data_IF_836633847400
#
_entry.id   IF_836633847400
#
_cell.length_a   1.000
_cell.length_b   1.000
_cell.length_c   1.000
_cell.angle_alpha   90.00
_cell.angle_beta   90.00
_cell.angle_gamma   90.00
#
_symmetry.space_group_name_H-M   'P 1'
#
loop_
_entity.id
_entity.type
_entity.pdbx_description
1 polymer ?
#
# COMPACT_ATOMS: atom_id res chain seq x y z
N UNK A 1 16.94 0.22 6.73
CA UNK A 1 17.08 0.88 5.23
C UNK A 1 17.59 -0.15 4.39
N UNK A 2 17.43 -0.64 3.58
CA UNK A 2 18.40 -1.45 2.32
C UNK A 2 19.36 0.29 2.27
N UNK A 3 21.00 -1.02 1.81
CA UNK A 3 22.26 -0.17 1.41
C UNK A 3 21.58 0.47 -0.06
N UNK A 4 21.81 1.71 -0.53
CA UNK A 4 21.66 2.03 -1.97
C UNK A 4 22.53 1.11 -2.61
N UNK A 5 22.23 1.23 -4.05
CA UNK A 5 22.57 0.31 -4.73
C UNK A 5 24.26 1.07 -5.05
N UNK A 6 25.10 -0.60 -4.98
CA UNK A 6 26.86 -0.35 -5.44
C UNK A 6 26.71 0.27 -6.48
N UNK A 7 27.94 1.09 -7.39
CA UNK A 7 28.18 2.03 -8.38
C UNK A 7 28.85 0.38 -9.31
N UNK A 8 28.80 -0.88 -9.36
CA UNK A 8 29.01 -2.07 -9.90
C UNK A 8 27.08 -2.25 -10.31
N UNK A 9 26.47 -2.30 -9.82
CA UNK A 9 24.83 -2.59 -9.89
C UNK A 9 24.33 -1.14 -10.82
N UNK A 10 24.83 -0.07 -10.43
CA UNK A 10 24.01 0.83 -11.20
C UNK A 10 25.11 0.47 -12.86
N UNK A 11 25.87 0.44 -12.79
CA UNK A 11 27.16 0.12 -14.32
C UNK A 11 26.39 -1.28 -14.97
N UNK A 12 26.11 -2.23 -14.17
CA UNK A 12 25.24 -2.95 -14.78
C UNK A 12 23.92 -2.81 -14.97
N UNK A 13 23.29 -2.04 -14.57
CA UNK A 13 21.84 -1.58 -14.84
C UNK A 13 22.15 -0.68 -15.98
N UNK A 14 22.62 0.21 -16.11
CA UNK A 14 23.08 0.78 -17.24
C UNK A 14 23.09 0.46 -18.40
N UNK A 15 24.18 -1.41 -18.73
CA UNK A 15 24.24 -1.69 -19.70
C UNK A 15 23.31 -2.67 -20.15
N UNK A 16 22.35 -3.27 -19.18
CA UNK A 16 21.03 -3.47 -18.86
C UNK A 16 20.01 -2.77 -20.57
N UNK A 17 19.99 -1.70 -19.89
CA UNK A 17 18.61 -0.96 -20.42
C UNK A 17 19.50 -0.52 -21.90
N UNK A 18 20.66 -0.13 -22.08
CA UNK A 18 21.43 0.03 -23.14
C UNK A 18 21.11 -1.30 -24.05
N UNK A 19 21.08 -2.22 -23.81
CA UNK A 19 21.03 -3.82 -24.66
C UNK A 19 19.55 -4.10 -24.79
N UNK A 20 18.67 -3.91 -23.76
CA UNK A 20 17.22 -3.55 -23.84
C UNK A 20 16.76 -2.40 -25.03
N UNK A 21 17.09 -1.42 -25.18
CA UNK A 21 17.03 -0.06 -26.29
C UNK A 21 17.66 -0.46 -27.78
N UNK A 22 18.74 -1.45 -27.53
CA UNK A 22 19.62 -1.84 -28.95
C UNK A 22 18.79 -2.73 -29.52
N UNK A 23 17.70 -3.61 -28.80
CA UNK A 23 16.73 -4.55 -28.94
C UNK A 23 15.09 -4.38 -29.50
N UNK A 24 14.83 -2.60 -29.37
CA UNK A 24 13.36 -2.45 -29.17
C UNK A 24 12.86 -2.63 -28.27
N UNK A 25 13.12 -3.66 -27.37
CA UNK A 25 12.67 -3.84 -26.28
C UNK A 25 11.91 -3.01 -25.43
N UNK A 26 12.55 -1.73 -25.13
CA UNK A 26 12.11 -0.59 -24.00
C UNK A 26 12.75 0.53 -24.88
N UNK A 27 12.03 1.66 -24.74
CA UNK A 27 12.94 2.98 -25.03
C UNK A 27 12.98 3.94 -23.54
N UNK A 28 13.84 4.73 -23.93
CA UNK A 28 13.96 5.75 -22.59
C UNK A 28 12.86 6.62 -22.52
N UNK A 29 12.16 6.58 -23.72
CA UNK A 29 10.56 7.46 -23.31
C UNK A 29 9.46 6.66 -21.98
N UNK A 30 9.63 5.33 -22.88
CA UNK A 30 8.80 4.55 -21.84
C UNK A 30 9.32 4.00 -20.24
N UNK A 31 10.73 4.29 -20.14
CA UNK A 31 11.39 4.07 -18.77
C UNK A 31 10.92 5.16 -18.37
N UNK A 32 11.47 6.51 -18.87
CA UNK A 32 10.63 7.87 -17.96
C UNK A 32 9.46 8.05 -17.79
N UNK A 33 8.72 7.89 -18.55
CA UNK A 33 6.94 7.81 -18.24
C UNK A 33 6.89 6.88 -16.99
N UNK A 34 7.64 5.57 -16.85
CA UNK A 34 7.16 4.31 -15.89
C UNK A 34 7.74 5.08 -14.70
N UNK A 35 8.87 5.47 -14.79
CA UNK A 35 9.71 6.04 -13.47
C UNK A 35 8.93 7.47 -13.17
N UNK A 36 8.18 8.48 -13.78
CA UNK A 36 7.75 9.59 -13.52
C UNK A 36 6.42 9.27 -12.75
N UNK A 37 5.77 8.11 -13.33
CA UNK A 37 4.57 7.53 -12.48
C UNK A 37 4.69 7.12 -11.16
N UNK A 38 6.07 6.21 -11.28
CA UNK A 38 6.31 5.82 -9.70
C UNK A 38 7.06 6.85 -8.67
N UNK A 39 7.17 8.08 -9.34
CA UNK A 39 7.92 8.93 -8.35
C UNK A 39 6.70 10.18 -7.79
N UNK A 40 5.76 10.43 -8.41
CA UNK A 40 4.67 10.69 -7.71
C UNK A 40 3.19 9.58 -7.26
N UNK A 41 3.81 8.00 -6.92
CA UNK A 41 3.19 7.24 -6.00
C UNK A 41 3.94 7.75 -4.81
N UNK A 42 3.03 8.07 -4.03
CA UNK A 42 2.77 7.96 -2.54
C UNK A 42 1.66 7.71 -1.49
N UNK A 43 2.31 7.42 -0.28
CA UNK A 43 0.98 7.01 0.68
C UNK A 43 0.03 7.74 0.84
N UNK A 44 0.39 8.97 0.20
CA UNK A 44 -0.96 10.20 0.52
C UNK A 44 -2.05 10.05 -0.32
N UNK A 45 -1.70 9.22 -1.32
CA UNK A 45 -2.92 8.76 -2.19
C UNK A 45 -3.99 7.52 -1.59
N UNK A 46 -3.36 7.06 -1.08
CA UNK A 46 -4.37 6.02 -0.41
C UNK A 46 -5.35 6.47 0.91
N UNK A 47 -4.02 7.75 1.75
CA UNK A 47 -4.75 8.36 2.93
C UNK A 47 -6.04 9.19 2.16
N UNK A 48 -5.61 10.00 1.38
CA UNK A 48 -6.89 10.65 0.48
C UNK A 48 -8.18 9.92 0.28
N UNK A 49 -8.06 8.77 -0.51
CA UNK A 49 -8.63 7.14 -1.07
C UNK A 49 -9.44 7.45 0.71
N UNK A 50 -9.26 6.72 1.61
CA UNK A 50 -9.58 6.42 3.19
C UNK A 50 -10.37 7.61 3.63
N UNK A 51 -9.55 9.17 3.95
CA UNK A 51 -10.55 10.14 4.06
C UNK A 51 -11.57 10.80 3.32
N UNK A 52 -11.57 10.30 1.84
CA UNK A 52 -13.07 10.55 1.46
C UNK A 52 -13.48 9.24 1.62
N UNK A 53 -13.38 8.30 1.31
CA UNK A 53 -14.28 6.91 2.11
C UNK A 53 -14.98 7.15 3.33
N UNK A 54 -14.19 7.63 4.37
CA UNK A 54 -14.96 8.04 5.46
C UNK A 54 -16.00 9.37 5.57
N UNK A 55 -15.98 9.91 4.44
CA UNK A 55 -16.91 11.28 4.31
C UNK A 55 -17.36 11.45 3.31
N UNK A 56 -17.74 10.49 2.55
CA UNK A 56 -18.55 10.47 1.15
C UNK A 56 -18.79 9.02 1.08
N UNK A 57 -20.32 8.41 0.99
CA UNK A 57 -21.01 7.18 1.01
C UNK A 57 -20.56 6.72 -0.13
N UNK A 58 -21.23 7.41 -1.29
CA UNK A 58 -21.06 7.24 -2.58
C UNK A 58 -19.55 6.73 -3.24
N UNK A 59 -18.32 7.26 -2.65
CA UNK A 59 -17.16 7.11 -3.31
C UNK A 59 -17.10 5.98 -2.49
N UNK A 60 -16.95 5.89 -0.97
CA UNK A 60 -16.85 4.48 0.13
C UNK A 60 -17.71 3.68 -0.70
N UNK A 61 -18.69 3.39 -1.27
CA UNK A 61 -19.12 2.06 -1.94
C UNK A 61 -18.45 1.95 -3.44
N UNK A 62 -17.84 2.38 -3.81
CA UNK A 62 -17.21 3.22 -4.78
C UNK A 62 -15.60 2.00 -4.75
N UNK A 63 -15.40 2.72 -3.46
CA UNK A 63 -14.10 1.64 -3.27
C UNK A 63 -14.42 0.20 -3.19
N UNK A 64 -15.29 0.16 -2.42
CA UNK A 64 -16.02 -1.01 -1.63
C UNK A 64 -16.05 -2.05 -2.88
N UNK A 65 -16.38 -1.57 -4.02
CA UNK A 65 -16.57 -2.12 -5.37
C UNK A 65 -15.68 -2.69 -5.87
N UNK A 66 -14.92 -1.67 -6.50
CA UNK A 66 -14.27 -1.44 -7.35
C UNK A 66 -12.35 -0.43 -6.98
N UNK A 67 -11.87 -0.96 -6.50
CA UNK A 67 -10.75 -0.27 -5.89
C UNK A 67 -9.71 0.42 -7.18
N UNK A 68 -9.87 -0.37 -7.89
CA UNK A 68 -8.94 0.20 -9.23
C UNK A 68 -9.59 1.65 -9.85
N UNK A 69 -10.97 1.32 -9.71
CA UNK A 69 -11.42 2.47 -10.33
C UNK A 69 -11.70 4.00 -9.59
N UNK A 70 -11.64 3.70 -8.10
CA UNK A 70 -11.40 4.35 -6.81
C UNK A 70 -10.45 5.14 -6.73
N UNK A 71 -9.24 4.65 -7.11
CA UNK A 71 -8.06 4.99 -7.04
C UNK A 71 -7.46 5.78 -8.70
N UNK A 72 -8.47 5.60 -8.96
CA UNK A 72 -8.43 6.63 -10.65
C UNK A 72 -9.08 7.99 -10.25
N UNK A 73 -10.22 7.71 -9.76
CA UNK A 73 -11.16 8.78 -9.34
C UNK A 73 -10.74 9.74 -8.16
N UNK A 74 -9.46 9.38 -7.43
CA UNK A 74 -8.22 9.63 -6.45
C UNK A 74 -7.11 10.40 -6.75
N UNK A 75 -7.04 10.20 -8.59
CA UNK A 75 -5.75 11.14 -9.17
C UNK A 75 -4.95 9.69 -8.98
N UNK A 76 -4.93 8.54 -8.88
CA UNK A 76 -3.88 7.72 -8.92
C UNK A 76 -3.61 7.35 -10.41
N UNK A 77 -2.99 7.01 -10.70
CA UNK A 77 -2.74 5.77 -12.81
C UNK A 77 -2.36 4.73 -12.32
N UNK A 78 -3.82 4.17 -12.68
CA UNK A 78 -3.63 2.43 -12.25
C UNK A 78 -3.45 1.66 -13.74
N UNK A 79 -2.93 2.62 -14.80
CA UNK A 79 -2.60 1.55 -16.48
C UNK A 79 -1.65 0.52 -15.66
N UNK A 80 -1.70 -0.45 -16.50
CA UNK A 80 -1.14 -1.72 -16.18
C UNK A 80 -0.68 -2.59 -14.46
N UNK A 81 -1.47 -1.55 -13.81
CA UNK A 81 -1.67 -2.22 -11.94
C UNK A 81 -2.16 -2.86 -12.13
N UNK A 82 -1.83 -3.94 -11.31
CA UNK A 82 -2.64 -5.56 -10.99
C UNK A 82 -3.75 -4.88 -10.11
N UNK A 83 -5.21 -5.51 -10.08
CA UNK A 83 -6.11 -5.70 -9.11
C UNK A 83 -6.03 -5.20 -8.24
N UNK A 84 -6.88 -4.42 -7.32
CA UNK A 84 -6.63 -3.66 -6.42
C UNK A 84 -8.25 -4.00 -5.27
N UNK A 85 -7.71 -5.17 -4.08
CA UNK A 85 -8.68 -4.82 -3.23
C UNK A 85 -8.76 -4.14 -2.49
N UNK A 86 -10.02 -3.92 -1.41
CA UNK A 86 -10.01 -3.21 -0.09
C UNK A 86 -10.64 -4.27 1.04
N UNK A 87 -10.10 -4.12 1.76
CA UNK A 87 -10.17 -4.53 3.55
C UNK A 87 -10.27 -3.69 4.18
N UNK A 88 -11.57 -3.92 4.47
CA UNK A 88 -11.89 -2.62 5.43
C UNK A 88 -11.70 -3.43 6.88
N UNK A 89 -11.72 -2.76 7.87
CA UNK A 89 -11.53 -2.76 9.50
C UNK A 89 -12.43 -2.48 10.14
N UNK A 90 -13.11 -3.56 10.97
CA UNK A 90 -14.47 -3.39 11.73
C UNK A 90 -14.14 -3.21 13.15
N UNK A 91 -15.28 -3.69 13.95
CA UNK A 91 -14.96 -3.34 15.41
C UNK A 91 -14.63 -4.73 15.74
N UNK A 92 -14.92 -5.78 15.47
CA UNK A 92 -14.72 -7.36 15.70
C UNK A 92 -13.95 -7.88 14.51
N UNK A 93 -12.75 -7.06 13.36
CA UNK A 93 -12.18 -7.55 12.50
C UNK A 93 -11.03 -6.72 11.86
N UNK A 94 -9.35 -6.60 12.27
CA UNK A 94 -8.42 -6.27 11.80
C UNK A 94 -8.10 -7.03 10.89
N UNK A 95 -7.39 -6.20 9.56
CA UNK A 95 -6.94 -6.63 8.37
C UNK A 95 -5.43 -6.31 8.09
N UNK A 96 -4.51 -7.24 8.46
CA UNK A 96 -2.93 -7.43 8.13
C UNK A 96 -2.54 -7.84 6.83
N UNK A 97 -1.83 -6.75 5.53
CA UNK A 97 -1.88 -7.28 4.70
C UNK A 97 0.16 -7.70 4.36
N UNK A 98 0.47 -9.01 3.46
CA UNK A 98 1.54 -9.28 3.46
C UNK A 98 1.38 -10.17 1.78
N UNK A 99 2.96 -10.23 1.99
CA UNK A 99 3.36 -10.94 1.19
C UNK A 99 4.45 -12.14 0.93
N UNK A 100 3.62 -13.22 1.36
CA UNK A 100 4.29 -14.13 1.42
C UNK A 100 5.71 -14.68 0.54
N UNK A 101 5.21 -14.37 -0.31
CA UNK A 101 6.24 -15.01 -1.58
C UNK A 101 7.31 -14.13 -1.81
N UNK A 102 7.12 -12.76 -2.09
CA UNK A 102 8.09 -11.76 -2.47
C UNK A 102 7.81 -10.16 -1.99
N UNK A 103 7.09 -9.06 -2.43
CA UNK A 103 6.73 -8.09 -2.08
C UNK A 103 5.81 -7.55 -2.76
N UNK A 104 4.87 -8.33 -3.22
CA UNK A 104 3.72 -7.54 -3.49
C UNK A 104 3.20 -6.63 -2.92
N UNK A 105 2.98 -5.12 -3.40
CA UNK A 105 2.12 -3.96 -2.65
C UNK A 105 1.59 -3.11 -3.68
N UNK A 106 0.56 -2.30 -3.32
CA UNK A 106 -0.14 -1.57 -4.27
C UNK A 106 0.99 0.04 -4.53
N UNK A 107 1.80 -0.21 -5.30
CA UNK A 107 2.85 0.62 -5.57
C UNK A 107 2.35 1.69 -6.44
N UNK A 108 1.23 1.88 -7.03
CA UNK A 108 0.44 2.92 -7.55
C UNK A 108 0.00 3.93 -6.32
N UNK A 109 -0.46 3.59 -5.31
CA UNK A 109 -1.16 4.34 -4.12
C UNK A 109 -0.04 4.70 -2.70
N UNK A 110 0.81 3.75 -2.90
CA UNK A 110 1.60 3.62 -1.26
C UNK A 110 2.86 3.90 -1.87
N UNK A 111 3.54 3.84 -2.70
CA UNK A 111 4.59 4.13 -3.41
C UNK A 111 5.78 2.92 -3.03
N UNK A 112 7.36 2.93 -2.70
CA UNK A 112 8.05 1.63 -2.53
C UNK A 112 7.94 1.06 -1.64
N UNK A 113 7.22 -0.37 -1.65
CA UNK A 113 7.53 -1.06 -0.10
C UNK A 113 8.77 -0.92 0.69
N UNK A 114 8.21 -0.07 2.18
CA UNK A 114 9.74 -0.27 3.58
C UNK A 114 9.89 -1.91 3.68
N UNK A 115 11.74 -1.48 3.71
CA UNK A 115 12.12 -2.71 3.72
C UNK A 115 11.55 -3.73 4.69
N UNK A 116 11.10 -3.38 5.80
CA UNK A 116 10.46 -4.71 6.71
C UNK A 116 9.17 -5.06 6.02
N UNK A 117 8.55 -4.53 5.15
CA UNK A 117 7.51 -5.42 4.15
C UNK A 117 8.34 -6.60 3.58
N UNK A 118 9.30 -6.30 2.85
CA UNK A 118 9.95 -6.95 2.16
C UNK A 118 10.90 -8.24 3.44
N UNK A 119 11.07 -7.93 4.47
CA UNK A 119 11.87 -8.60 5.07
C UNK A 119 11.13 -10.14 5.73
N UNK A 120 12.11 -11.07 5.25
CA UNK A 120 11.58 -12.84 5.66
C UNK A 120 11.39 -12.89 7.14
N UNK A 121 11.74 -12.13 7.93
CA UNK A 121 11.02 -11.97 9.50
C UNK A 121 9.56 -11.52 9.57
N UNK A 122 9.42 -10.12 8.85
CA UNK A 122 8.12 -10.27 8.41
C UNK A 122 7.08 -11.02 8.48
N UNK A 123 7.24 -11.06 6.92
CA UNK A 123 6.54 -11.90 6.10
C UNK A 123 6.24 -13.43 6.48
N UNK A 124 7.10 -13.83 7.58
CA UNK A 124 6.96 -15.41 8.19
C UNK A 124 6.21 -15.08 9.21
N UNK A 125 6.31 -14.36 10.05
CA UNK A 125 6.03 -14.07 11.40
C UNK A 125 4.01 -13.62 10.86
N UNK A 126 4.07 -12.43 10.40
CA UNK A 126 2.80 -12.00 10.35
C UNK A 126 1.95 -12.74 10.15
N UNK A 127 2.20 -14.42 9.75
CA UNK A 127 1.20 -15.56 9.45
C UNK A 127 0.84 -16.27 10.02
N UNK A 128 2.16 -16.50 11.39
CA UNK A 128 1.61 -17.54 12.70
C UNK A 128 1.67 -16.62 13.83
N UNK A 129 2.12 -14.95 13.88
CA UNK A 129 1.80 -14.59 14.98
C UNK A 129 1.30 -12.93 14.87
N UNK A 130 0.72 -12.68 13.79
CA UNK A 130 0.04 -11.36 13.69
C UNK A 130 -0.10 -10.57 14.80
N UNK A 131 -0.96 -10.92 15.98
CA UNK A 131 -0.84 -10.08 16.98
C UNK A 131 0.56 -10.11 17.88
N UNK A 132 1.05 -10.92 17.79
CA UNK A 132 2.37 -10.58 18.34
C UNK A 132 3.48 -8.97 17.86
N UNK A 133 3.27 -9.50 16.42
CA UNK A 133 3.83 -8.26 15.45
C UNK A 133 3.16 -6.99 15.72
N UNK A 134 1.80 -7.30 15.69
CA UNK A 134 1.68 -5.70 15.66
C UNK A 134 2.02 -5.15 16.72
N UNK A 135 1.57 -5.67 18.05
CA UNK A 135 1.82 -5.62 19.59
C UNK A 135 3.30 -4.88 19.74
N UNK A 136 4.35 -5.49 19.23
CA UNK A 136 5.82 -5.08 18.76
C UNK A 136 6.29 -3.99 18.20
N UNK A 137 5.17 -3.47 17.51
CA UNK A 137 5.19 -2.76 16.19
C UNK A 137 4.24 -1.03 17.17
N UNK A 138 4.00 -1.47 17.96
CA UNK A 138 2.67 -0.13 18.98
C UNK A 138 1.40 -0.33 18.66
N UNK A 139 0.74 -1.72 17.76
CA UNK A 139 -0.13 -1.71 17.68
C UNK A 139 -0.79 -2.88 18.51
N UNK A 140 -2.02 -2.44 19.23
CA UNK A 140 -2.60 -2.91 20.47
C UNK A 140 -4.03 -3.69 19.17
N UNK A 141 -3.96 -4.82 19.36
CA UNK A 141 -5.60 -4.98 18.87
C UNK A 141 -5.82 -5.94 19.69
N UNK A 142 -7.53 -5.73 20.45
CA UNK A 142 -8.67 -6.23 21.36
C UNK A 142 -7.91 -8.15 21.46
N UNK A 143 -8.49 -8.53 22.15
CA UNK A 143 -7.97 -10.06 22.16
C UNK A 143 -9.74 -10.30 21.17
N UNK A 144 -10.65 -10.03 21.83
CA UNK A 144 -12.06 -10.51 20.85
C UNK A 144 -12.11 -9.67 19.43
N UNK A 145 -11.45 -9.06 19.09
CA UNK A 145 -11.11 -8.47 17.81
C UNK A 145 -10.39 -9.94 16.93
N UNK A 146 -10.94 -10.37 15.53
CA UNK A 146 -10.04 -11.03 14.82
C UNK A 146 -9.31 -10.35 13.85
N UNK A 147 -7.83 -11.03 13.89
CA UNK A 147 -6.91 -10.68 12.90
C UNK A 147 -6.56 -11.54 12.04
N UNK A 148 -7.25 -11.00 10.62
CA UNK A 148 -7.49 -11.77 9.84
C UNK A 148 -5.99 -11.31 8.94
N UNK A 149 -5.34 -12.34 8.30
CA UNK A 149 -3.71 -11.94 7.83
C UNK A 149 -4.31 -12.40 6.22
N UNK A 150 -3.66 -11.02 4.79
CA UNK A 150 -4.45 -11.32 3.89
C UNK A 150 -3.07 -11.51 2.74
N UNK A 151 -2.92 -12.32 1.99
CA UNK A 151 -1.96 -12.44 0.74
C UNK A 151 -1.66 -11.56 -0.28
N UNK A 152 -0.86 -10.45 -0.31
CA UNK A 152 -1.05 -9.96 -1.57
C UNK A 152 -0.54 -11.22 -2.77
N UNK A 153 -0.61 -11.06 -3.91
CA UNK A 153 -0.44 -11.66 -5.16
C UNK A 153 -0.14 -10.74 -6.17
N UNK A 154 0.57 -11.89 -7.54
CA UNK A 154 1.70 -10.92 -8.79
C UNK A 154 0.31 -10.28 -9.39
N UNK A 155 -1.22 -10.67 -9.72
CA UNK A 155 -1.99 -10.05 -10.16
C UNK A 155 -3.15 -9.24 -9.16
N UNK A 156 -3.19 -9.22 -7.69
CA UNK A 156 -4.44 -8.51 -6.92
C UNK A 156 -3.46 -8.12 -5.56
N UNK A 157 -3.30 -7.04 -5.26
CA UNK A 157 -2.98 -6.46 -4.58
C UNK A 157 -3.67 -5.67 -3.66
N UNK A 158 -3.73 -5.75 -2.28
CA UNK A 158 -4.70 -5.53 -0.99
C UNK A 158 -4.22 -3.90 -0.57
N UNK A 159 -5.46 -3.04 0.05
CA UNK A 159 -4.91 -2.24 0.78
C UNK A 159 -5.98 -2.29 2.02
N UNK A 160 -5.61 -1.87 3.07
CA UNK A 160 -6.86 -1.51 4.31
C UNK A 160 -7.68 -0.20 4.12
N UNK A 161 -9.11 -0.20 4.72
CA UNK A 161 -9.32 0.64 4.81
C UNK A 161 -9.93 0.76 6.33
N UNK A 162 -8.55 1.34 7.15
CA UNK A 162 -8.80 1.48 8.59
C UNK A 162 -10.47 2.07 9.10
N UNK A 163 -10.89 1.67 10.25
CA UNK A 163 -11.78 2.52 10.79
C UNK A 163 -11.43 4.05 11.38
N UNK A 164 -12.54 4.93 10.74
CA UNK A 164 -12.42 5.91 10.94
C UNK A 164 -12.01 6.26 12.72
N UNK A 165 -11.01 6.94 13.16
CA UNK A 165 -10.87 7.13 15.19
C UNK A 165 -12.51 8.52 15.45
N UNK A 166 -12.74 7.68 16.50
CA UNK A 166 -13.71 8.60 17.28
C UNK A 166 -12.58 9.93 17.78
N UNK A 167 -14.01 10.76 17.73
CA UNK A 167 -13.57 12.24 17.73
C UNK A 167 -13.46 12.82 16.35
N UNK A 168 -13.01 12.54 15.89
CA UNK A 168 -13.18 13.10 14.19
C UNK A 168 -14.19 13.51 13.33
N UNK A 169 -15.27 13.43 14.26
CA UNK A 169 -16.59 13.73 13.01
C UNK A 169 -16.30 15.27 12.84
N UNK A 170 -17.23 15.81 11.95
CA UNK A 170 -16.61 17.28 11.60
C UNK A 170 -15.14 17.25 10.93
N UNK A 171 -14.19 16.69 10.73
CA UNK A 171 -12.67 17.27 10.45
C UNK A 171 -12.91 16.82 9.19
N UNK A 172 -12.54 17.89 8.13
CA UNK A 172 -12.23 18.08 6.50
C UNK A 172 -11.27 16.63 6.12
N UNK A 173 -11.98 16.67 5.10
CA UNK A 173 -11.36 15.34 4.17
C UNK A 173 -9.34 15.49 4.29
N UNK A 174 -8.71 16.65 4.11
CA UNK A 174 -7.59 17.28 4.52
C UNK A 174 -6.89 16.48 5.58
N UNK A 175 -7.64 17.16 6.68
CA UNK A 175 -6.88 16.62 8.39
C UNK A 175 -7.24 15.17 8.67
N UNK A 176 -8.31 14.61 8.01
CA UNK A 176 -8.22 13.27 7.97
C UNK A 176 -7.42 12.58 7.36
N UNK A 177 -7.18 12.61 6.10
CA UNK A 177 -6.01 12.23 5.50
C UNK A 177 -4.72 12.27 6.27
N UNK A 178 -4.53 13.35 6.70
CA UNK A 178 -2.98 13.49 7.60
C UNK A 178 -2.99 12.31 8.74
N UNK A 179 -3.93 12.27 9.03
CA UNK A 179 -3.60 10.82 10.25
C UNK A 179 -3.67 9.29 9.78
N UNK A 180 -3.60 8.90 8.79
CA UNK A 180 -3.58 7.88 7.73
C UNK A 180 -2.10 7.45 7.18
N UNK A 181 -1.50 6.82 7.99
CA UNK A 181 -0.49 6.40 7.39
C UNK A 181 -0.09 5.35 6.73
N UNK A 182 0.97 5.33 6.08
CA UNK A 182 1.09 4.24 5.18
C UNK A 182 0.90 3.00 5.90
N UNK A 183 1.52 2.60 7.10
CA UNK A 183 1.13 1.56 7.90
C UNK A 183 -0.05 1.18 7.79
N UNK A 184 -0.92 2.06 8.19
CA UNK A 184 -2.27 2.09 8.54
C UNK A 184 -2.83 1.72 7.19
N UNK A 185 -2.37 1.71 6.12
CA UNK A 185 -2.99 1.64 4.78
C UNK A 185 -2.75 -0.29 4.40
N UNK A 186 -1.50 -0.92 5.29
CA UNK A 186 -1.29 -1.86 5.07
C UNK A 186 -1.93 -3.05 6.37
N UNK A 187 -2.48 -2.34 7.52
CA UNK A 187 -2.65 -2.48 9.24
C UNK A 187 -1.78 -2.90 9.49
N UNK A 188 -0.59 -2.44 9.54
CA UNK A 188 0.37 -2.18 10.54
C UNK A 188 0.50 -1.58 11.94
N UNK A 189 -0.53 -0.23 11.36
CA UNK A 189 -0.80 0.80 12.54
C UNK A 189 -2.00 0.79 12.32
N UNK A 190 -2.40 1.75 13.50
CA UNK A 190 -3.97 2.54 13.66
C UNK A 190 -4.04 3.86 13.24
N UNK A 191 -4.97 4.69 12.49
CA UNK A 191 -5.08 6.12 12.58
C UNK A 191 -5.28 6.38 13.87
N UNK A 192 -4.71 7.58 14.14
CA UNK A 192 -4.43 7.75 15.90
C UNK A 192 -4.84 9.78 15.80
N UNK A 193 -5.68 10.00 16.75
CA UNK A 193 -6.12 11.35 16.51
C UNK A 193 -4.76 12.15 17.48
#
# INVERSE_FOLDING_TARGET
MAAPPSGASLALLDKLVAALGAKGLVTNTELAAHQAIMERASPEIGARMVARAWTDPDYYALLMRDGKAAAEAAGASMAGAPELGILENTPKQHHLVVCTLCSCYPRALLGYPPGWYKSFAYRSRAVREPRAVLAEWGTQIPDDVEIRVVDSTADYRWMVLPMRPKGTEGWSAEKLAGIVTRDALVGVAVPRV
#
